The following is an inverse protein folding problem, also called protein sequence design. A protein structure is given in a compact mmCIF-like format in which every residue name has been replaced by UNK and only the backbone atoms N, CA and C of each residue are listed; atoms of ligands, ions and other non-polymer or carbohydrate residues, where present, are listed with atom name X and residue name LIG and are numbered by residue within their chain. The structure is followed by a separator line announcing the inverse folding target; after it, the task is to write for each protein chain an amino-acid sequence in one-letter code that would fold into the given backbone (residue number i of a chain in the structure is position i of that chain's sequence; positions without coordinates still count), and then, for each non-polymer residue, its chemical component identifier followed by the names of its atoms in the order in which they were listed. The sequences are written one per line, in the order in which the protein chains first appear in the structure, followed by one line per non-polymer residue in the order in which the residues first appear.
data_IF_227377457692
#
_entry.id   IF_227377457692
#
_cell.length_a   1.000
_cell.length_b   1.000
_cell.length_c   1.000
_cell.angle_alpha   90.00
_cell.angle_beta   90.00
_cell.angle_gamma   90.00
#
_symmetry.space_group_name_H-M   'P 1'
#
loop_
_entity.id
_entity.type
_entity.pdbx_description
1 polymer ?
#
# COMPACT_ATOMS: atom_id res chain seq x y z
N UNK A 1 13.13 12.24 -3.46
CA UNK A 1 11.58 12.52 -4.64
C UNK A 1 10.98 11.05 -4.40
N UNK A 2 11.03 10.06 -4.18
CA UNK A 2 10.53 8.40 -4.19
C UNK A 2 9.20 8.64 -3.08
N UNK A 3 9.63 9.44 -1.58
CA UNK A 3 8.69 10.23 -0.36
C UNK A 3 7.26 10.34 -1.14
N UNK A 4 7.24 11.91 -1.83
CA UNK A 4 6.43 12.68 -2.09
C UNK A 4 5.96 11.63 -3.22
N UNK A 5 5.57 10.91 -3.92
CA UNK A 5 4.96 9.70 -4.62
C UNK A 5 4.28 8.55 -3.63
N UNK A 6 4.85 8.11 -2.52
CA UNK A 6 4.61 7.60 -1.66
C UNK A 6 3.16 8.07 -0.44
N UNK A 7 3.62 9.21 -1.04
CA UNK A 7 2.36 10.56 0.56
C UNK A 7 1.24 10.64 -0.54
N UNK A 8 1.73 11.16 -1.79
CA UNK A 8 0.49 11.53 -2.59
C UNK A 8 -0.25 10.22 -3.12
N UNK A 9 -0.05 8.99 -3.54
CA UNK A 9 -0.62 7.91 -3.47
C UNK A 9 -1.17 7.40 -2.31
N UNK A 10 -0.50 7.59 -1.54
CA UNK A 10 -1.57 6.98 0.45
C UNK A 10 -2.58 7.99 0.26
N UNK A 11 -2.61 9.26 0.26
CA UNK A 11 -3.34 10.11 0.32
C UNK A 11 -5.01 9.69 -0.09
N UNK A 12 -4.54 9.64 -1.68
CA UNK A 12 -5.64 8.94 -2.66
C UNK A 12 -6.27 7.78 -2.44
N UNK A 13 -5.36 6.96 -1.83
CA UNK A 13 -6.21 5.79 -1.53
C UNK A 13 -7.23 5.54 -0.09
N UNK A 14 -6.43 7.12 0.80
CA UNK A 14 -7.25 7.42 2.10
C UNK A 14 -8.71 7.68 1.41
N UNK A 15 -8.67 8.66 0.54
CA UNK A 15 -9.87 9.04 0.27
C UNK A 15 -10.87 8.33 -1.01
N UNK A 16 -9.88 7.02 -1.28
CA UNK A 16 -10.84 5.50 -2.17
C UNK A 16 -11.36 5.13 -1.09
N UNK A 17 -10.71 5.01 0.31
CA UNK A 17 -11.10 4.04 1.17
C UNK A 17 -12.53 4.85 2.03
N UNK A 18 -12.23 6.04 2.21
CA UNK A 18 -13.16 6.57 2.65
C UNK A 18 -14.24 6.84 2.01
N UNK A 19 -14.48 7.12 0.66
CA UNK A 19 -15.76 6.90 -0.25
C UNK A 19 -16.55 5.70 -0.19
N UNK A 20 -15.30 4.51 -0.10
CA UNK A 20 -16.08 2.99 -0.14
C UNK A 20 -16.71 2.55 1.09
N UNK A 21 -15.91 3.45 2.09
CA UNK A 21 -16.67 3.44 3.43
C UNK A 21 -18.27 3.92 3.73
N UNK A 22 -18.48 5.38 3.06
CA UNK A 22 -19.50 5.94 3.20
C UNK A 22 -20.58 5.12 1.94
N UNK A 23 -19.82 4.24 0.77
CA UNK A 23 -21.04 3.74 -0.07
C UNK A 23 -21.64 2.59 0.68
N UNK A 24 -20.49 1.68 1.56
CA UNK A 24 -21.33 0.55 2.10
C UNK A 24 -22.52 0.47 3.32
N UNK A 25 -21.66 1.87 4.18
CA UNK A 25 -22.67 2.90 4.97
C UNK A 25 -24.08 3.06 5.02
N UNK A 26 -23.89 3.38 3.45
CA UNK A 26 -25.26 3.93 2.88
C UNK A 26 -26.02 3.26 2.41
N UNK A 27 -25.32 2.11 1.92
CA UNK A 27 -25.89 0.97 1.28
C UNK A 27 -26.43 -0.01 2.47
N UNK A 28 -25.51 -0.38 3.32
CA UNK A 28 -25.90 -1.12 4.47
C UNK A 28 -25.41 -2.91 4.28
N UNK A 29 -24.42 -2.75 2.99
CA UNK A 29 -24.00 -4.03 2.82
C UNK A 29 -22.42 -3.75 2.79
N UNK A 30 -22.05 -4.77 3.44
CA UNK A 30 -20.82 -4.83 3.99
C UNK A 30 -19.84 -6.00 2.67
N UNK A 31 -20.63 -6.26 1.65
CA UNK A 31 -19.64 -7.02 1.03
C UNK A 31 -18.51 -6.72 0.66
N UNK A 32 -18.23 -5.58 0.41
CA UNK A 32 -16.73 -4.77 0.04
C UNK A 32 -15.79 -4.45 1.41
N UNK A 33 -16.04 -5.33 2.93
CA UNK A 33 -15.45 -4.48 3.62
C UNK A 33 -13.99 -4.96 3.52
N UNK A 34 -13.60 -6.11 3.03
CA UNK A 34 -12.43 -6.37 2.69
C UNK A 34 -11.55 -5.64 1.95
N UNK A 35 -12.53 -5.30 1.07
CA UNK A 35 -11.49 -4.54 0.20
C UNK A 35 -11.19 -3.21 0.70
N UNK A 36 -12.36 -2.15 1.23
CA UNK A 36 -12.09 -0.90 1.94
C UNK A 36 -11.14 -1.23 3.15
N UNK A 37 -11.03 -2.51 3.76
CA UNK A 37 -10.00 -2.56 4.94
C UNK A 37 -8.53 -2.89 4.58
N UNK A 38 -7.96 -3.15 3.03
CA UNK A 38 -7.01 -3.27 1.95
C UNK A 38 -6.70 -1.78 1.61
N UNK A 39 -7.70 -0.95 1.25
CA UNK A 39 -7.28 0.01 0.90
C UNK A 39 -6.78 0.63 1.88
N UNK A 40 -7.12 1.02 2.75
CA UNK A 40 -6.77 2.13 4.03
C UNK A 40 -5.92 1.51 5.03
N UNK A 41 -5.31 0.22 4.82
CA UNK A 41 -4.09 -0.22 5.67
C UNK A 41 -2.83 -0.91 4.75
N UNK A 42 -3.07 -1.33 3.53
CA UNK A 42 -2.10 -1.47 2.81
C UNK A 42 -1.64 -0.21 1.47
N UNK A 43 -2.99 0.63 1.16
CA UNK A 43 -2.79 1.34 0.54
C UNK A 43 -2.37 2.77 1.39
N UNK A 44 -3.66 3.29 1.94
CA UNK A 44 -3.35 4.50 2.80
C UNK A 44 -2.13 4.02 4.35
N UNK A 45 -2.14 4.10 5.14
CA UNK A 45 -1.49 3.95 5.93
C UNK A 45 0.20 3.30 5.51
N UNK A 46 0.06 2.27 4.63
CA UNK A 46 1.36 1.71 4.68
C UNK A 46 2.11 2.60 3.75
N UNK A 47 2.02 2.84 2.86
CA UNK A 47 2.22 4.38 1.82
C UNK A 47 2.63 5.02 2.36
N UNK A 48 1.69 6.11 3.37
CA UNK A 48 1.52 7.21 4.14
C UNK A 48 3.11 7.05 5.25
N UNK A 49 2.94 6.03 6.02
CA UNK A 49 4.38 5.88 6.82
C UNK A 49 5.23 5.35 5.98
N UNK A 50 5.43 4.80 4.60
CA UNK A 50 6.93 4.79 4.05
C UNK A 50 7.02 6.05 3.34
N UNK A 51 6.36 6.99 2.80
CA UNK A 51 6.71 8.14 2.21
C UNK A 51 7.16 8.74 3.51
N UNK A 52 6.66 9.11 4.79
CA UNK A 52 7.43 9.61 6.13
C UNK A 52 8.63 9.16 6.26
N UNK A 53 8.74 8.01 6.37
CA UNK A 53 10.14 7.62 6.58
C UNK A 53 11.12 7.47 5.43
N UNK A 54 11.24 7.65 3.92
CA UNK A 54 11.83 8.44 3.38
C UNK A 54 11.95 9.91 3.59
N UNK A 55 11.00 9.94 3.92
CA UNK A 55 11.50 11.75 3.91
C UNK A 55 12.19 12.11 5.12
N UNK A 56 12.00 11.89 6.36
CA UNK A 56 12.87 11.77 7.22
C UNK A 56 14.53 10.84 7.38
N UNK A 57 14.78 10.68 6.33
CA UNK A 57 15.52 9.55 5.85
C UNK A 57 15.71 9.30 4.54
N UNK A 58 16.54 10.31 4.53
CA UNK A 58 17.19 11.05 2.94
C UNK A 58 17.87 9.80 2.75
N UNK A 59 19.01 9.45 3.26
CA UNK A 59 19.53 8.35 2.47
C UNK A 59 18.97 6.96 2.61
N UNK A 60 17.93 6.50 2.93
CA UNK A 60 17.07 5.43 2.45
C UNK A 60 16.07 5.61 1.39
N UNK A 61 15.66 7.40 0.58
CA UNK A 61 15.14 7.19 -0.57
C UNK A 61 15.92 7.03 -1.50
N UNK A 62 16.61 5.83 -1.59
CA UNK A 62 17.40 5.20 -2.48
C UNK A 62 16.94 4.81 -3.47
N UNK A 63 17.90 3.69 -4.32
CA UNK A 63 17.20 2.91 -5.64
C UNK A 63 16.03 1.63 -5.05
N UNK A 64 16.53 1.46 -3.81
CA UNK A 64 15.39 0.21 -3.04
C UNK A 64 14.02 0.66 -2.78
N UNK A 65 14.02 2.20 -2.77
CA UNK A 65 12.72 2.98 -2.25
C UNK A 65 12.04 2.74 -3.78
N UNK A 66 12.80 3.62 -4.79
CA UNK A 66 12.01 3.11 -5.95
C UNK A 66 11.56 1.76 -6.53
N UNK A 67 12.29 0.56 -6.05
CA UNK A 67 12.06 -0.61 -6.53
C UNK A 67 10.56 -1.19 -5.22
N UNK A 68 11.04 -0.42 -3.92
CA UNK A 68 9.70 -0.25 -2.94
C UNK A 68 8.35 -0.20 -3.92
N UNK A 69 8.30 1.00 -4.21
CA UNK A 69 7.28 2.10 -4.77
C UNK A 69 6.63 1.68 -5.99
N UNK A 70 7.67 0.88 -6.70
CA UNK A 70 7.20 0.00 -8.10
C UNK A 70 6.55 -1.79 -7.91
N UNK A 71 7.23 -2.13 -6.49
CA UNK A 71 6.52 -3.14 -6.34
C UNK A 71 4.87 -2.88 -5.20
N UNK A 72 5.00 -2.25 -4.76
CA UNK A 72 3.58 -1.71 -3.68
C UNK A 72 2.66 -1.06 -4.73
N UNK A 73 2.95 0.25 -5.74
CA UNK A 73 2.00 0.50 -6.08
C UNK A 73 1.06 -0.68 -7.02
N UNK A 74 1.67 -1.53 -8.03
CA UNK A 74 0.96 -2.17 -8.89
C UNK A 74 0.40 -3.23 -8.16
N UNK A 75 1.10 -4.14 -7.03
CA UNK A 75 0.92 -4.92 -5.72
C UNK A 75 -0.69 -4.46 -5.17
N UNK A 76 -0.63 -3.10 -4.73
CA UNK A 76 -1.80 -2.74 -3.91
C UNK A 76 -2.96 -2.61 -5.03
N UNK A 77 -3.11 -2.30 -5.88
CA UNK A 77 -4.19 -1.99 -7.20
C UNK A 77 -4.74 -3.54 -7.12
N UNK A 78 -3.53 -4.06 -7.61
CA UNK A 78 -4.15 -5.58 -8.18
C UNK A 78 -4.80 -6.63 -7.04
N UNK A 79 -3.91 -6.37 -5.78
CA UNK A 79 -4.41 -7.12 -4.32
C UNK A 79 -6.03 -6.62 -4.15
N UNK A 80 -6.44 -5.37 -4.04
CA UNK A 80 -7.89 -4.80 -3.98
C UNK A 80 -8.73 -5.34 -5.27
N UNK A 81 -8.40 -4.82 -6.42
CA UNK A 81 -9.26 -5.34 -7.69
C UNK A 81 -9.33 -6.34 -7.71
N UNK A 82 -8.35 -7.45 -7.03
CA UNK A 82 -8.57 -9.12 -7.42
C UNK A 82 -9.65 -9.62 -5.94
N UNK A 83 -9.47 -8.40 -4.97
CA UNK A 83 -10.19 -9.34 -3.52
C UNK A 83 -11.81 -8.68 -3.68
N UNK A 84 -11.78 -7.67 -5.06
CA UNK A 84 -12.89 -7.08 -5.38
C UNK A 84 -13.71 -8.18 -6.11
N UNK A 85 -12.81 -8.86 -7.67
CA UNK A 85 -13.70 -9.86 -8.58
C UNK A 85 -14.10 -11.21 -7.02
N UNK A 86 -13.11 -11.89 -6.03
CA UNK A 86 -13.07 -12.61 -5.36
C UNK A 86 -14.74 -12.48 -4.77
N UNK A 87 -14.73 -11.18 -3.86
CA UNK A 87 -16.17 -11.22 -3.34
C UNK A 87 -17.47 -11.10 -4.06
N UNK A 88 -17.52 -10.95 -5.20
CA UNK A 88 -17.91 -10.52 -6.29
C UNK A 88 -18.10 -11.47 -7.21
N UNK A 89 -17.72 -12.73 -6.81
CA UNK A 89 -17.87 -14.04 -7.36
C UNK A 89 -16.84 -14.42 -9.08
N UNK A 90 -15.98 -13.15 -9.83
CA UNK A 90 -15.52 -13.39 -10.11
C UNK A 90 -14.39 -14.53 -10.63
N UNK A 91 -14.84 -15.16 -11.68
CA UNK A 91 -13.15 -16.08 -11.74
C UNK A 91 -11.90 -16.00 -11.77
N UNK A 92 -11.90 -14.21 -12.23
CA UNK A 92 -10.20 -13.81 -12.38
C UNK A 92 -9.67 -12.86 -11.10
N UNK A 93 -10.97 -13.03 -9.88
CA UNK A 93 -10.53 -12.19 -8.54
C UNK A 93 -9.17 -12.98 -7.85
N UNK A 94 -9.63 -14.60 -7.51
CA UNK A 94 -8.49 -15.18 -6.82
C UNK A 94 -7.25 -15.30 -7.61
N UNK A 95 -6.95 -14.98 -8.78
CA UNK A 95 -5.88 -15.28 -9.49
C UNK A 95 -4.51 -13.58 -9.36
N UNK A 96 -5.72 -12.97 -9.27
CA UNK A 96 -5.56 -11.49 -8.88
C UNK A 96 -4.44 -10.90 -7.89
N UNK A 97 -5.87 -11.08 -6.76
CA UNK A 97 -5.62 -10.97 -5.63
C UNK A 97 -3.93 -11.72 -5.26
N UNK A 98 -3.79 -13.22 -5.72
CA UNK A 98 -2.73 -13.52 -5.12
C UNK A 98 -1.51 -13.06 -6.08
N UNK A 99 -1.44 -12.40 -7.24
CA UNK A 99 -0.63 -11.98 -7.95
C UNK A 99 -0.33 -10.56 -6.57
N UNK A 100 -1.25 -9.59 -6.40
CA UNK A 100 -1.49 -8.52 -5.73
C UNK A 100 -0.90 -8.66 -4.50
N UNK A 101 -0.77 -9.92 -3.52
CA UNK A 101 -0.38 -9.95 -2.80
C UNK A 101 1.33 -10.47 -2.32
N UNK A 102 1.73 -10.85 -3.72
CA UNK A 102 3.23 -11.29 -3.83
C UNK A 102 3.94 -10.11 -4.26
N UNK A 103 3.56 -9.37 -4.72
CA UNK A 103 3.91 -7.49 -4.97
C UNK A 103 3.92 -7.03 -3.48
N UNK A 104 3.04 -7.11 -2.90
CA UNK A 104 2.75 -6.22 -2.07
C UNK A 104 3.91 -7.06 -1.28
N UNK A 105 4.05 -8.30 -0.87
CA UNK A 105 5.12 -9.07 0.07
C UNK A 105 6.45 -8.52 -0.52
N UNK A 106 6.33 -8.26 -1.73
CA UNK A 106 8.03 -8.15 -2.32
C UNK A 106 7.90 -6.52 -1.66
N UNK A 107 7.59 -5.75 -1.87
CA UNK A 107 7.45 -4.55 -1.37
C UNK A 107 7.95 -4.20 -0.09
N UNK A 108 7.18 -5.36 0.73
CA UNK A 108 7.34 -4.98 2.09
C UNK A 108 8.53 -5.52 2.82
N UNK A 109 9.16 -6.56 1.74
CA UNK A 109 10.96 -7.09 2.28
C UNK A 109 11.13 -6.11 1.71
N UNK A 110 11.43 -5.16 0.42
CA UNK A 110 12.30 -4.05 -0.29
C UNK A 110 12.42 -2.93 1.32
N UNK A 111 10.58 -2.52 1.89
CA UNK A 111 10.92 -1.75 2.73
C UNK A 111 11.49 -1.82 3.98
N UNK A 112 11.52 -3.59 4.30
CA UNK A 112 12.18 -3.73 5.50
C UNK A 112 13.54 -3.66 5.79
N UNK A 113 13.99 -4.28 4.12
CA UNK A 113 15.51 -3.91 4.33
C UNK A 113 15.91 -2.84 4.31
N UNK A 114 15.56 -1.72 3.84
CA UNK A 114 15.43 -0.31 3.85
C UNK A 114 15.71 0.28 5.60
N UNK A 115 15.00 0.35 5.81
CA UNK A 115 14.30 0.36 7.61
C UNK A 115 15.43 0.15 8.33
N UNK A 116 15.61 -1.18 8.34
CA UNK A 116 16.73 -2.04 9.12
C UNK A 116 18.56 -1.30 8.44
N UNK A 117 18.25 -0.97 7.52
CA UNK A 117 19.62 -0.28 6.82
C UNK A 117 20.00 1.06 7.35
N UNK A 118 18.52 1.97 7.53
CA UNK A 118 18.74 3.21 7.65
C UNK A 118 17.59 3.73 8.86
N UNK A 119 17.28 3.16 10.19
CA UNK A 119 16.64 3.03 10.88
C UNK A 119 17.33 4.43 11.86
N UNK A 120 18.78 3.40 12.26
CA UNK A 120 19.36 4.19 13.14
C UNK A 120 20.16 6.10 12.27
N UNK A 121 19.66 6.79 12.99
CA UNK A 121 20.70 7.94 12.63
C UNK A 121 22.49 7.87 12.83
N UNK A 122 22.69 9.14 12.09
CA UNK A 122 24.10 9.29 12.82
C UNK A 122 24.21 9.48 14.05
N UNK A 123 25.06 8.55 14.98
CA UNK A 123 25.47 8.55 16.34
C UNK A 123 25.90 10.09 16.56
N UNK A 124 24.70 11.19 17.22
CA UNK A 124 25.38 12.22 17.16
C UNK A 124 26.54 11.74 18.73
N UNK A 125 27.46 12.17 18.25
CA UNK A 125 28.87 12.41 19.29
C UNK A 125 29.29 13.60 19.89
#
# INVERSE_FOLDING_TARGET
MTSAWFLRFGVIFALIGLALGIYMGKAHDFTLMTVHAHINLVGWVSFFLAGLFYAVRPAADNRLAVAHIAAALPGMISLTTGIFGSVTGQPWGPPVAILGAFLVLAGFLLFTINVFRHAEGPRQA
#
